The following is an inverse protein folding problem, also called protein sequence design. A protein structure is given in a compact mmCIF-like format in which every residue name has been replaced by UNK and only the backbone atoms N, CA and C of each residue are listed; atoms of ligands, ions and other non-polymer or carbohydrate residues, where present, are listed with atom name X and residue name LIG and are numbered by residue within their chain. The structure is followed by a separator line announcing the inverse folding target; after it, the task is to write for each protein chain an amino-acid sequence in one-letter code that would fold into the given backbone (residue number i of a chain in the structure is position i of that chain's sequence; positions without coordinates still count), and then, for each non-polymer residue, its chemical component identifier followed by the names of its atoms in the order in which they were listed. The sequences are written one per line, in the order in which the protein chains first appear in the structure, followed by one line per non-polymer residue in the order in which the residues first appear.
data_IF_978073400023
#
_entry.id   IF_978073400023
#
_cell.length_a   1.000
_cell.length_b   1.000
_cell.length_c   1.000
_cell.angle_alpha   90.00
_cell.angle_beta   90.00
_cell.angle_gamma   90.00
#
_symmetry.space_group_name_H-M   'P 1'
#
loop_
_entity.id
_entity.type
_entity.pdbx_description
1 polymer ?
#
# COMPACT_ATOMS: atom_id res chain seq x y z
N UNK A 1 25.27 -16.10 5.10
CA UNK A 1 25.08 -16.04 3.35
C UNK A 1 23.58 -15.61 2.99
N UNK A 2 24.04 -14.20 3.26
CA UNK A 2 22.82 -13.19 2.47
C UNK A 2 23.19 -13.33 0.74
N UNK A 3 22.17 -12.80 0.26
CA UNK A 3 22.25 -12.43 -1.10
C UNK A 3 23.02 -11.07 -1.31
N UNK A 4 23.81 -10.75 -2.18
CA UNK A 4 24.87 -9.57 -2.60
C UNK A 4 23.62 -9.38 -3.62
N UNK A 5 24.42 -7.73 -3.53
CA UNK A 5 23.96 -6.74 -4.52
C UNK A 5 24.26 -6.65 -6.01
N UNK A 6 25.40 -7.27 -6.12
CA UNK A 6 25.57 -7.41 -7.69
C UNK A 6 26.62 -8.88 -7.94
N UNK A 7 25.81 -10.02 -6.83
CA UNK A 7 26.59 -11.45 -7.65
C UNK A 7 25.51 -12.27 -6.61
N UNK A 8 25.48 -13.26 -6.68
CA UNK A 8 24.80 -14.01 -5.65
C UNK A 8 23.68 -13.89 -5.37
N UNK A 9 22.59 -12.98 -6.48
CA UNK A 9 21.86 -12.77 -6.05
C UNK A 9 20.53 -13.26 -6.63
N UNK A 10 20.65 -14.41 -7.74
CA UNK A 10 19.53 -15.10 -7.90
C UNK A 10 18.75 -16.38 -6.99
N UNK A 11 18.06 -16.45 -6.79
CA UNK A 11 17.23 -17.07 -6.45
C UNK A 11 17.07 -18.72 -6.80
N UNK A 12 16.72 -19.71 -6.10
CA UNK A 12 17.02 -20.64 -6.86
C UNK A 12 15.84 -20.98 -7.72
N UNK A 13 14.83 -20.22 -7.96
CA UNK A 13 14.07 -20.28 -8.29
C UNK A 13 14.03 -19.30 -9.92
N UNK A 14 15.38 -19.15 -9.97
CA UNK A 14 15.59 -17.94 -10.99
C UNK A 14 15.40 -16.55 -11.20
N UNK A 15 14.40 -15.84 -9.55
CA UNK A 15 14.47 -14.26 -9.93
C UNK A 15 15.62 -14.02 -9.37
N UNK A 16 16.00 -12.94 -9.77
CA UNK A 16 17.08 -12.15 -9.61
C UNK A 16 16.46 -10.70 -8.44
N UNK A 17 17.15 -10.65 -7.03
CA UNK A 17 16.94 -10.37 -5.92
C UNK A 17 17.39 -8.45 -6.18
N UNK A 18 16.60 -7.43 -6.48
CA UNK A 18 16.71 -6.16 -6.49
C UNK A 18 16.67 -5.70 -5.31
N UNK A 19 17.36 -4.78 -4.94
CA UNK A 19 17.31 -3.29 -3.98
C UNK A 19 17.16 -4.04 -2.70
N UNK A 20 17.91 -5.53 -2.72
CA UNK A 20 19.15 -5.64 -1.66
C UNK A 20 19.30 -5.12 -0.29
N UNK A 21 18.79 -4.72 0.80
CA UNK A 21 18.99 -4.39 1.87
C UNK A 21 19.37 -4.94 2.96
N UNK A 22 19.24 -6.20 3.21
CA UNK A 22 19.25 -6.70 4.34
C UNK A 22 20.57 -6.92 5.26
N UNK A 23 21.70 -6.86 4.51
CA UNK A 23 22.72 -6.60 4.99
C UNK A 23 22.91 -5.57 5.53
N UNK A 24 22.58 -4.52 5.36
CA UNK A 24 23.04 -2.71 6.11
C UNK A 24 21.91 -2.88 7.16
N UNK A 25 20.41 -3.52 6.97
CA UNK A 25 19.97 -3.76 8.05
C UNK A 25 20.29 -4.71 9.33
N UNK A 26 21.25 -5.49 8.59
CA UNK A 26 21.59 -6.55 9.71
C UNK A 26 22.49 -5.60 10.59
N UNK A 27 22.95 -5.25 10.17
CA UNK A 27 24.56 -4.30 10.49
C UNK A 27 23.84 -3.44 11.40
N UNK A 28 23.27 -2.39 10.98
CA UNK A 28 22.77 -1.58 11.23
C UNK A 28 22.27 -1.85 13.37
N UNK A 29 21.17 -2.78 12.85
CA UNK A 29 20.17 -3.89 14.24
C UNK A 29 21.26 -4.24 15.19
N UNK A 30 22.53 -5.17 14.93
CA UNK A 30 23.58 -5.46 15.56
C UNK A 30 24.27 -4.12 16.76
N UNK A 31 24.69 -2.97 15.87
CA UNK A 31 24.93 -1.80 16.20
C UNK A 31 23.92 -0.96 17.21
N UNK A 32 22.97 -0.97 17.34
CA UNK A 32 21.35 -0.19 17.23
C UNK A 32 21.09 -0.93 19.23
N UNK A 33 21.10 -2.48 18.76
CA UNK A 33 20.73 -3.11 20.25
C UNK A 33 21.78 -3.57 20.73
N UNK A 34 23.04 -3.28 21.01
CA UNK A 34 24.12 -3.81 21.43
C UNK A 34 24.18 -5.29 21.75
N UNK A 35 23.87 -6.19 20.50
CA UNK A 35 23.82 -7.39 20.76
C UNK A 35 24.78 -8.14 21.28
N UNK A 36 26.11 -7.42 20.89
CA UNK A 36 27.16 -8.41 21.33
C UNK A 36 27.11 -8.38 23.13
N UNK A 37 26.99 -7.04 23.48
CA UNK A 37 27.24 -6.77 24.80
C UNK A 37 25.65 -7.60 25.38
N UNK A 38 24.70 -8.07 25.06
CA UNK A 38 23.34 -8.36 25.43
C UNK A 38 23.87 -9.93 25.54
N UNK A 39 24.22 -10.50 24.27
CA UNK A 39 24.51 -11.29 24.48
C UNK A 39 25.41 -12.60 25.68
N UNK A 40 26.77 -11.37 25.79
CA UNK A 40 27.63 -11.48 27.02
C UNK A 40 27.02 -11.46 28.38
N UNK A 41 26.00 -10.61 28.48
CA UNK A 41 25.63 -10.18 29.68
C UNK A 41 24.39 -11.74 29.85
N UNK A 42 23.90 -12.00 28.98
CA UNK A 42 22.67 -13.01 28.78
C UNK A 42 23.66 -14.47 29.43
N UNK A 43 24.77 -14.72 28.32
CA UNK A 43 25.86 -15.84 29.00
C UNK A 43 26.30 -15.47 30.40
N UNK A 44 26.72 -14.64 30.93
CA UNK A 44 26.96 -14.52 32.22
C UNK A 44 25.85 -14.90 33.17
N UNK A 45 24.80 -14.15 33.15
CA UNK A 45 23.36 -14.43 34.09
C UNK A 45 22.70 -16.52 33.77
N UNK A 46 23.24 -16.83 32.54
CA UNK A 46 22.82 -17.80 32.67
C UNK A 46 23.69 -18.69 33.41
N UNK A 47 25.00 -18.76 33.87
CA UNK A 47 26.18 -19.27 34.27
C UNK A 47 25.58 -19.26 36.10
N UNK A 48 25.09 -18.21 36.47
CA UNK A 48 24.91 -17.97 37.69
C UNK A 48 23.54 -18.19 38.08
N UNK A 49 22.67 -19.07 36.87
CA UNK A 49 21.07 -18.72 37.24
C UNK A 49 21.15 -20.50 37.16
N UNK A 50 20.72 -21.19 37.80
CA UNK A 50 19.90 -22.76 37.59
C UNK A 50 18.53 -22.82 37.15
N UNK A 51 17.52 -22.01 37.46
CA UNK A 51 16.19 -22.42 36.99
C UNK A 51 15.94 -21.70 35.18
N UNK A 52 16.65 -20.63 35.82
CA UNK A 52 16.37 -19.01 34.84
C UNK A 52 16.86 -19.04 33.59
N UNK A 53 16.94 -19.34 32.45
CA UNK A 53 17.73 -19.15 31.33
C UNK A 53 17.08 -18.23 30.64
N UNK A 54 17.97 -17.20 29.66
CA UNK A 54 18.22 -16.17 28.74
C UNK A 54 18.29 -16.56 27.57
N UNK A 55 17.60 -16.09 26.23
CA UNK A 55 17.87 -16.35 24.83
C UNK A 55 17.90 -14.94 24.52
N UNK A 56 18.77 -15.12 23.31
CA UNK A 56 19.07 -13.04 22.62
C UNK A 56 18.79 -14.16 21.31
N UNK A 57 18.21 -13.82 20.18
CA UNK A 57 18.66 -14.19 18.27
C UNK A 57 18.64 -13.08 17.68
N UNK A 58 19.21 -12.99 17.05
CA UNK A 58 18.99 -11.85 15.44
C UNK A 58 18.57 -13.03 14.06
N UNK A 59 17.44 -13.08 13.54
CA UNK A 59 16.59 -13.54 12.36
C UNK A 59 16.70 -12.65 11.53
N UNK A 60 17.37 -12.94 10.13
CA UNK A 60 16.66 -12.26 8.68
C UNK A 60 16.18 -12.67 8.76
N UNK A 61 14.51 -11.68 7.29
CA UNK A 61 13.74 -12.38 7.20
C UNK A 61 13.87 -11.99 5.36
N UNK A 62 13.52 -12.85 4.85
CA UNK A 62 13.13 -13.52 3.41
C UNK A 62 11.68 -13.57 3.33
N UNK A 63 11.48 -12.64 2.62
CA UNK A 63 9.37 -12.93 2.23
C UNK A 63 9.23 -12.30 0.59
N UNK A 64 8.57 -13.46 -0.10
CA UNK A 64 8.09 -12.99 -1.21
C UNK A 64 6.42 -12.61 -1.00
N UNK A 65 6.18 -11.11 -1.85
CA UNK A 65 5.09 -10.64 -1.75
C UNK A 65 3.91 -11.54 -2.98
N UNK A 66 2.84 -11.00 -3.47
CA UNK A 66 1.98 -11.87 -4.02
C UNK A 66 1.92 -13.43 -4.58
N UNK A 67 0.87 -14.06 -4.70
CA UNK A 67 0.83 -15.82 -5.38
C UNK A 67 1.65 -15.47 -6.62
N UNK A 68 2.88 -16.81 -6.72
CA UNK A 68 3.12 -16.93 -7.47
C UNK A 68 2.40 -17.67 -9.01
N UNK A 69 1.16 -17.80 -8.86
CA UNK A 69 0.30 -17.79 -9.89
C UNK A 69 -0.21 -16.94 -9.87
N UNK A 70 0.16 -15.95 -11.07
CA UNK A 70 -0.15 -14.77 -11.86
C UNK A 70 -1.64 -14.57 -11.40
N UNK A 71 -2.51 -15.47 -11.71
CA UNK A 71 -3.80 -15.05 -12.54
C UNK A 71 -4.69 -15.08 -10.96
N UNK A 72 -3.94 -15.40 -10.33
CA UNK A 72 -4.65 -15.37 -8.22
C UNK A 72 -4.26 -14.13 -8.14
N UNK A 73 -3.77 -13.07 -8.87
CA UNK A 73 -3.54 -11.71 -8.33
C UNK A 73 -4.41 -10.57 -9.44
N UNK A 74 -5.69 -10.28 -8.59
CA UNK A 74 -6.29 -10.14 -9.15
C UNK A 74 -7.58 -9.11 -8.13
N UNK A 75 -7.93 -7.87 -7.98
CA UNK A 75 -8.67 -7.62 -7.17
C UNK A 75 -9.77 -6.21 -8.27
N UNK A 76 -10.94 -5.94 -7.60
CA UNK A 76 -11.83 -5.24 -8.25
C UNK A 76 -12.32 -3.97 -6.62
N UNK A 77 -12.65 -2.90 -7.53
CA UNK A 77 -12.90 -1.59 -6.53
C UNK A 77 -13.92 -0.53 -7.20
N UNK A 78 -15.05 -0.32 -6.33
CA UNK A 78 -16.42 0.41 -7.09
C UNK A 78 -15.80 1.64 -6.44
N UNK A 79 -15.97 3.09 -7.05
CA UNK A 79 -15.67 4.02 -6.50
C UNK A 79 -16.50 5.06 -6.44
N UNK A 80 -17.53 5.37 -5.83
CA UNK A 80 -18.41 6.60 -5.46
C UNK A 80 -18.00 7.81 -5.15
N UNK A 81 -18.58 8.88 -5.86
CA UNK A 81 -18.49 10.40 -5.73
C UNK A 81 -19.70 10.77 -5.15
N UNK A 82 -20.24 11.27 -3.88
CA UNK A 82 -21.53 11.83 -3.61
C UNK A 82 -21.41 13.66 -4.52
N UNK A 83 -22.24 13.78 -5.02
CA UNK A 83 -21.98 15.18 -6.02
C UNK A 83 -22.55 16.07 -4.77
N UNK A 84 -23.79 15.62 -3.79
CA UNK A 84 -23.71 16.63 -2.87
C UNK A 84 -22.76 17.41 -2.18
N UNK A 85 -21.61 16.65 -1.15
CA UNK A 85 -20.88 17.18 -0.37
C UNK A 85 -19.10 16.68 -1.14
N UNK A 86 -19.34 15.95 -2.06
CA UNK A 86 -17.76 15.30 -2.73
C UNK A 86 -17.10 14.15 -1.67
N UNK A 87 -18.06 13.33 -0.64
CA UNK A 87 -17.64 12.58 -0.21
C UNK A 87 -17.34 11.38 -1.06
N UNK A 88 -16.27 10.22 -0.81
CA UNK A 88 -16.05 9.26 -1.53
C UNK A 88 -16.58 8.05 -0.47
N UNK A 89 -17.27 7.22 -1.31
CA UNK A 89 -17.33 5.63 -0.83
C UNK A 89 -16.76 4.61 -1.77
N UNK A 90 -15.99 3.49 -1.20
CA UNK A 90 -15.06 2.89 -1.85
C UNK A 90 -15.59 1.55 -1.43
N UNK A 91 -16.07 0.28 -2.12
CA UNK A 91 -16.21 -1.22 -2.09
C UNK A 91 -14.93 -1.37 -2.97
N UNK A 92 -14.01 -2.82 -1.64
CA UNK A 92 -13.21 -3.05 -2.45
C UNK A 92 -13.32 -5.04 -1.76
N UNK A 93 -12.71 -5.67 -2.52
CA UNK A 93 -12.63 -6.77 -1.95
C UNK A 93 -11.76 -7.27 -1.02
N UNK A 94 -10.75 -6.19 -0.56
CA UNK A 94 -9.51 -6.62 0.36
C UNK A 94 -10.72 -6.62 1.85
N UNK A 95 -10.22 -7.54 2.62
CA UNK A 95 -10.56 -8.13 3.92
C UNK A 95 -9.23 -7.31 5.16
N UNK A 96 -10.18 -6.57 6.21
CA UNK A 96 -9.81 -5.85 7.20
C UNK A 96 -9.95 -6.72 8.20
N UNK A 97 -8.24 -7.19 8.59
CA UNK A 97 -8.10 -8.20 9.95
C UNK A 97 -7.13 -7.56 10.99
N UNK A 98 -7.55 -6.09 10.95
CA UNK A 98 -6.63 -4.83 11.78
C UNK A 98 -5.21 -4.86 10.88
N UNK A 99 -5.05 -5.12 10.40
CA UNK A 99 -3.29 -4.56 8.93
C UNK A 99 -3.71 -3.40 8.68
N UNK A 100 -4.78 -2.72 8.44
CA UNK A 100 -5.19 -0.79 8.21
C UNK A 100 -5.30 -1.35 6.42
N UNK A 101 -5.96 -2.03 5.95
CA UNK A 101 -5.81 -1.99 4.48
C UNK A 101 -7.41 -0.98 4.16
N UNK A 102 -7.99 -0.89 5.00
CA UNK A 102 -8.99 0.45 4.65
C UNK A 102 -8.68 1.67 5.03
N UNK A 103 -8.13 1.78 5.71
CA UNK A 103 -7.29 3.28 6.21
C UNK A 103 -6.15 3.28 4.76
N UNK A 104 -5.60 2.06 4.16
CA UNK A 104 -4.36 2.48 3.52
C UNK A 104 -4.76 2.98 1.82
N UNK A 105 -6.21 2.45 1.57
CA UNK A 105 -6.88 2.51 0.38
C UNK A 105 -7.77 3.59 0.25
N UNK A 106 -8.03 4.26 1.94
CA UNK A 106 -8.85 5.27 1.56
C UNK A 106 -7.95 6.34 1.48
N UNK A 107 -6.70 6.53 1.95
CA UNK A 107 -5.40 7.39 1.74
C UNK A 107 -5.03 7.35 0.51
N UNK A 108 -4.72 6.13 -0.52
CA UNK A 108 -4.09 6.28 -1.78
C UNK A 108 -5.21 7.21 -2.46
N UNK A 109 -6.68 7.16 -2.06
CA UNK A 109 -7.54 7.96 -2.99
C UNK A 109 -7.97 9.18 -2.74
N UNK A 110 -7.71 9.22 -1.54
CA UNK A 110 -7.99 10.73 -0.98
C UNK A 110 -6.37 11.38 -1.55
N UNK A 111 -5.43 11.31 -1.38
CA UNK A 111 -4.35 11.50 -2.01
C UNK A 111 -4.45 11.63 -3.59
N UNK A 112 -4.46 10.36 -3.82
CA UNK A 112 -4.94 10.80 -6.10
C UNK A 112 -6.02 11.76 -6.28
N UNK A 113 -6.92 11.77 -5.25
CA UNK A 113 -8.37 13.04 -5.28
C UNK A 113 -7.73 14.51 -4.93
N UNK A 114 -7.12 14.61 -4.16
CA UNK A 114 -5.93 15.78 -3.37
C UNK A 114 -7.37 16.58 -2.22
N UNK A 115 -8.03 15.08 -2.35
CA UNK A 115 -9.15 15.77 -0.82
C UNK A 115 -8.58 15.10 0.94
N UNK A 116 -9.49 15.70 1.82
CA UNK A 116 -9.24 15.34 3.15
C UNK A 116 -9.75 13.69 2.86
N UNK A 117 -8.91 13.36 3.89
CA UNK A 117 -8.79 11.56 4.40
C UNK A 117 -10.09 11.53 4.81
N UNK A 118 -11.05 12.10 5.76
CA UNK A 118 -11.90 11.67 6.06
C UNK A 118 -13.40 11.79 5.08
N UNK A 119 -13.11 12.44 4.17
CA UNK A 119 -13.82 12.31 3.31
C UNK A 119 -14.03 10.91 2.44
N UNK A 120 -13.07 10.31 2.64
CA UNK A 120 -13.46 8.93 2.02
C UNK A 120 -13.77 7.65 3.21
N UNK A 121 -14.79 6.85 2.95
CA UNK A 121 -15.25 5.77 3.49
C UNK A 121 -14.84 4.76 2.64
N UNK A 122 -14.05 3.44 3.53
CA UNK A 122 -14.16 2.13 2.84
C UNK A 122 -15.14 1.47 3.32
N UNK A 123 -16.28 0.79 2.77
CA UNK A 123 -17.23 -0.01 3.06
C UNK A 123 -16.54 -1.68 3.80
N UNK A 124 -17.24 -2.16 4.76
CA UNK A 124 -16.78 -3.73 4.82
C UNK A 124 -17.29 -3.98 3.42
N UNK A 125 -16.26 -5.32 3.47
CA UNK A 125 -16.41 -6.46 2.40
C UNK A 125 -17.26 -7.31 2.23
N UNK A 126 -17.80 -7.49 1.33
CA UNK A 126 -19.31 -8.50 1.13
C UNK A 126 -19.37 -8.85 -0.04
N UNK A 127 -19.56 -10.10 -0.12
CA UNK A 127 -19.77 -11.29 -1.58
C UNK A 127 -20.70 -10.49 -2.55
N UNK A 128 -21.55 -9.52 -2.41
CA UNK A 128 -22.57 -8.76 -2.75
C UNK A 128 -21.73 -7.58 -3.85
N UNK A 129 -20.80 -6.77 -3.43
CA UNK A 129 -20.40 -5.38 -3.46
C UNK A 129 -19.16 -6.19 -4.91
N UNK A 130 -18.27 -6.61 -4.54
CA UNK A 130 -16.95 -6.67 -5.39
C UNK A 130 -16.71 -8.26 -5.78
N UNK A 131 -17.37 -9.00 -7.12
CA UNK A 131 -17.23 -10.46 -7.08
C UNK A 131 -15.63 -10.47 -7.89
N UNK A 132 -14.82 -11.64 -7.41
CA UNK A 132 -13.86 -12.17 -8.18
C UNK A 132 -12.54 -11.21 -7.57
N UNK A 133 -12.71 -11.17 -6.50
CA UNK A 133 -10.57 -10.82 -5.74
C UNK A 133 -10.35 -11.84 -5.09
N UNK A 134 -8.96 -11.76 -4.93
CA UNK A 134 -8.36 -12.82 -4.45
C UNK A 134 -8.15 -12.74 -3.23
N UNK A 135 -7.62 -13.55 -2.11
CA UNK A 135 -7.68 -13.49 -0.81
C UNK A 135 -6.97 -12.90 -0.46
N UNK A 136 -7.05 -11.89 0.67
CA UNK A 136 -6.19 -11.26 1.15
C UNK A 136 -4.95 -12.05 2.16
N UNK A 137 -4.44 -12.00 1.41
CA UNK A 137 -3.09 -13.18 1.50
C UNK A 137 -1.68 -12.77 0.67
N UNK A 138 -0.74 -13.06 1.16
CA UNK A 138 0.46 -12.88 0.22
C UNK A 138 1.24 -11.19 0.95
N UNK A 139 0.51 -11.22 1.21
CA UNK A 139 1.05 -9.42 1.57
C UNK A 139 0.41 -8.13 0.19
N UNK A 140 0.22 -9.01 -0.49
CA UNK A 140 -0.82 -8.27 -1.74
C UNK A 140 -1.63 -7.47 -1.86
N UNK A 141 -2.61 -7.55 -0.16
CA UNK A 141 -3.98 -7.20 -0.87
C UNK A 141 -4.14 -5.40 -0.88
N UNK A 142 -3.12 -4.42 -0.09
CA UNK A 142 -2.97 -3.42 -0.57
C UNK A 142 -2.49 -2.81 -1.73
N UNK A 143 -1.42 -3.67 -2.26
CA UNK A 143 -1.14 -3.14 -3.82
C UNK A 143 -2.32 -3.94 -4.37
N UNK A 144 -3.33 -4.66 -4.35
CA UNK A 144 -3.84 -4.91 -5.57
C UNK A 144 -5.45 -4.42 -5.90
N UNK A 145 -5.74 -4.04 -4.63
CA UNK A 145 -6.78 -3.11 -3.77
C UNK A 145 -6.71 -2.02 -3.78
N UNK A 146 -5.59 -1.51 -3.79
CA UNK A 146 -5.37 -0.19 -4.07
C UNK A 146 -5.19 0.46 -5.50
N UNK A 147 -4.21 -0.62 -6.03
CA UNK A 147 -4.35 -0.21 -7.49
C UNK A 147 -5.32 -0.37 -8.22
N UNK A 148 -7.15 -0.96 -7.88
CA UNK A 148 -8.09 -1.65 -8.25
C UNK A 148 -8.86 -0.23 -8.41
N UNK A 149 -8.82 0.58 -7.00
CA UNK A 149 -9.42 1.29 -6.46
C UNK A 149 -8.92 2.70 -7.34
N UNK A 150 -7.49 2.98 -7.41
CA UNK A 150 -6.85 4.19 -8.12
C UNK A 150 -7.61 4.13 -9.53
N UNK A 151 -7.32 3.01 -10.43
CA UNK A 151 -7.98 2.83 -11.69
C UNK A 151 -9.35 3.39 -11.79
N UNK A 152 -9.92 2.74 -10.88
CA UNK A 152 -11.63 3.58 -10.75
C UNK A 152 -11.55 4.91 -10.72
N UNK A 153 -10.83 5.23 -9.33
CA UNK A 153 -10.10 6.94 -9.35
C UNK A 153 -9.84 7.70 -11.03
N UNK A 154 -9.19 6.93 -11.83
CA UNK A 154 -8.85 7.08 -12.80
C UNK A 154 -9.82 7.07 -13.97
N UNK A 155 -10.71 6.62 -14.13
CA UNK A 155 -11.78 6.61 -14.85
C UNK A 155 -12.82 7.93 -14.84
N UNK A 156 -12.97 8.27 -13.66
CA UNK A 156 -13.34 9.14 -12.83
C UNK A 156 -12.66 10.60 -13.52
N UNK A 157 -11.57 10.72 -13.22
CA UNK A 157 -10.46 11.75 -13.69
C UNK A 157 -10.74 11.64 -15.11
N UNK A 158 -10.67 11.14 -15.93
CA UNK A 158 -10.89 11.27 -17.16
C UNK A 158 -12.46 12.03 -17.90
N UNK A 159 -13.35 11.11 -16.66
CA UNK A 159 -15.18 11.58 -17.27
C UNK A 159 -15.06 13.19 -16.45
N UNK A 160 -14.31 13.63 -15.69
CA UNK A 160 -14.49 15.51 -14.86
C UNK A 160 -13.77 15.77 -16.01
N UNK A 161 -11.94 15.54 -16.72
CA UNK A 161 -11.64 15.66 -17.98
C UNK A 161 -12.36 15.99 -19.20
N UNK A 162 -13.18 14.98 -19.71
CA UNK A 162 -13.87 15.24 -20.97
C UNK A 162 -14.75 16.38 -20.20
N UNK A 163 -15.41 16.29 -19.08
CA UNK A 163 -16.57 17.19 -19.04
C UNK A 163 -15.95 18.79 -18.87
N UNK A 164 -14.49 18.74 -18.65
CA UNK A 164 -14.28 20.26 -18.38
C UNK A 164 -14.10 20.92 -19.41
N UNK A 165 -13.54 19.47 -20.43
CA UNK A 165 -13.46 20.00 -22.71
C UNK A 165 -14.68 20.32 -22.67
N UNK A 166 -15.49 19.56 -22.79
CA UNK A 166 -17.13 20.04 -23.48
C UNK A 166 -17.56 21.32 -22.69
N UNK A 167 -17.76 21.68 -21.52
CA UNK A 167 -18.43 22.41 -20.75
C UNK A 167 -17.12 24.07 -20.76
N UNK A 168 -16.30 24.00 -20.60
CA UNK A 168 -15.43 25.11 -20.74
C UNK A 168 -14.25 25.43 -21.86
N UNK A 169 -14.10 24.52 -22.81
CA UNK A 169 -13.66 24.87 -24.12
C UNK A 169 -12.03 24.56 -23.51
N UNK A 170 -11.59 23.76 -22.53
CA UNK A 170 -10.60 23.83 -21.79
C UNK A 170 -9.88 22.43 -22.47
N UNK A 171 -8.94 22.82 -23.50
CA UNK A 171 -8.17 21.63 -23.76
C UNK A 171 -7.21 20.89 -23.14
N UNK A 172 -7.65 20.18 -22.38
CA UNK A 172 -6.44 19.22 -21.20
C UNK A 172 -7.33 17.84 -20.90
N UNK A 173 -6.21 16.42 -20.75
CA UNK A 173 -6.97 15.28 -21.27
C UNK A 173 -6.76 15.34 -19.52
N UNK A 174 -6.00 16.16 -18.71
CA UNK A 174 -5.53 15.57 -17.22
C UNK A 174 -5.62 17.13 -16.59
N UNK A 175 -5.69 17.17 -15.10
CA UNK A 175 -6.11 18.07 -14.27
C UNK A 175 -5.13 17.83 -13.24
N UNK A 176 -4.51 18.01 -12.10
CA UNK A 176 -3.75 18.41 -10.83
C UNK A 176 -5.14 18.76 -10.10
N UNK A 177 -5.22 17.79 -9.04
CA UNK A 177 -5.54 17.55 -7.59
C UNK A 177 -5.05 17.85 -6.59
N UNK A 178 -5.40 18.90 -5.77
CA UNK A 178 -4.75 19.31 -5.02
C UNK A 178 -5.50 19.74 -3.57
N UNK A 179 -5.75 19.29 -2.40
CA UNK A 179 -6.19 20.19 -1.53
C UNK A 179 -7.49 21.10 -2.05
N UNK A 180 -8.42 20.03 -2.02
CA UNK A 180 -9.45 19.80 -2.81
C UNK A 180 -10.05 21.34 -4.24
N UNK A 181 -8.99 21.22 -4.77
CA UNK A 181 -8.97 21.88 -5.86
C UNK A 181 -8.44 20.99 -6.64
N UNK A 182 -8.89 21.00 -8.17
CA UNK A 182 -9.22 20.53 -9.49
C UNK A 182 -8.85 21.37 -10.81
N UNK A 183 -7.04 21.53 -11.38
CA UNK A 183 -6.75 22.79 -11.58
C UNK A 183 -6.18 21.81 -13.41
N UNK A 184 -7.08 23.03 -14.04
CA UNK A 184 -6.93 22.43 -15.49
C UNK A 184 -5.98 23.61 -16.31
N UNK A 185 -4.86 23.71 -17.13
CA UNK A 185 -4.25 24.27 -16.91
C UNK A 185 -4.23 25.63 -16.12
N UNK A 186 -4.62 26.92 -16.72
CA UNK A 186 -4.46 28.14 -16.17
C UNK A 186 -5.94 28.28 -15.24
N UNK A 187 -6.74 27.55 -15.03
CA UNK A 187 -8.16 27.37 -14.32
C UNK A 187 -8.07 26.18 -13.35
N UNK A 188 -8.48 27.28 -12.09
CA UNK A 188 -8.47 25.92 -11.34
C UNK A 188 -10.19 26.04 -10.59
N UNK A 189 -10.89 24.78 -10.62
CA UNK A 189 -11.97 24.55 -9.62
C UNK A 189 -11.66 24.10 -8.76
N UNK A 190 -13.08 24.31 -7.85
CA UNK A 190 -13.09 23.32 -6.38
C UNK A 190 -13.53 21.86 -7.05
N UNK A 191 -13.17 21.10 -5.65
CA UNK A 191 -13.39 19.59 -6.62
C UNK A 191 -15.08 19.75 -6.37
N UNK A 192 -16.09 19.88 -5.68
CA UNK A 192 -17.42 19.68 -5.41
C UNK A 192 -18.08 20.30 -6.73
N UNK A 193 -17.45 20.97 -7.30
CA UNK A 193 -17.94 22.20 -8.24
C UNK A 193 -18.01 21.30 -9.67
N UNK A 194 -17.24 19.85 -9.87
CA UNK A 194 -16.96 19.36 -10.60
C UNK A 194 -17.58 17.84 -10.61
N UNK A 195 -17.72 17.19 -9.81
CA UNK A 195 -18.75 16.52 -9.18
C UNK A 195 -19.98 16.20 -9.76
#
# INVERSE_FOLDING_TARGET
NFYQKKKKNITHYNMKVEDNVIKEIFDQLLKSSNYKSRKLNIKKFNLNNKYIKKGIAITPVKFGISFTTWHLNQAGALVHIYCNDGSVHVNTGAIEMGQGTYTKIAQLIANDLGISFNKVKVSSTRTDKVPNTSASAASSTTDLNGAAALNAVSKIKMNIAAYVKRKYKIKSNTGIYKNGNIKFKNKTFKFNALI
#
